data_IF_098816136905
#
_entry.id   IF_098816136905
#
_cell.length_a   1.000
_cell.length_b   1.000
_cell.length_c   1.000
_cell.angle_alpha   90.00
_cell.angle_beta   90.00
_cell.angle_gamma   90.00
#
_symmetry.space_group_name_H-M   'P 1'
#
loop_
_entity.id
_entity.type
_entity.pdbx_description
1 polymer ?
#
# COMPACT_ATOMS: atom_id res chain seq x y z
N UNK A 1 -26.71 5.01 14.00
CA UNK A 1 -25.09 5.78 13.55
C UNK A 1 -23.96 4.37 13.65
N UNK A 2 -23.58 4.35 12.60
CA UNK A 2 -22.43 3.14 12.28
C UNK A 2 -20.79 3.49 12.88
N UNK A 3 -20.57 2.38 13.35
CA UNK A 3 -19.31 3.29 14.48
C UNK A 3 -18.15 2.67 12.92
N UNK A 4 -17.46 3.98 12.97
CA UNK A 4 -16.29 3.94 12.01
C UNK A 4 -15.06 4.08 12.31
N UNK A 5 -13.83 3.61 12.41
CA UNK A 5 -12.89 3.73 12.81
C UNK A 5 -11.55 3.27 12.01
N UNK A 6 -10.51 3.70 11.82
CA UNK A 6 -9.11 3.49 10.77
C UNK A 6 -8.29 2.20 11.82
N UNK A 7 -7.88 1.70 11.02
CA UNK A 7 -6.58 0.54 11.23
C UNK A 7 -5.34 0.42 10.38
N UNK A 8 -3.98 0.46 10.81
CA UNK A 8 -2.79 0.33 10.32
C UNK A 8 -2.32 -1.15 10.51
N UNK A 9 -2.40 -2.05 9.43
CA UNK A 9 -1.06 -3.14 9.90
C UNK A 9 -0.19 -3.23 8.80
N UNK A 10 0.57 -3.83 9.27
CA UNK A 10 1.75 -4.02 9.37
C UNK A 10 2.30 -5.20 9.13
N UNK A 11 2.79 -6.27 7.83
CA UNK A 11 2.76 -7.51 7.64
C UNK A 11 4.57 -7.78 7.16
N UNK A 12 5.40 -8.25 7.22
CA UNK A 12 6.93 -8.17 6.86
C UNK A 12 7.44 -9.50 7.29
N UNK A 13 8.47 -10.37 6.58
CA UNK A 13 9.19 -11.33 6.85
C UNK A 13 10.46 -10.85 7.82
N UNK A 14 10.77 -11.32 8.54
CA UNK A 14 12.28 -10.89 9.47
C UNK A 14 13.31 -11.15 8.52
N UNK A 15 14.37 -10.25 8.57
CA UNK A 15 15.74 -10.58 7.89
C UNK A 15 16.18 -12.06 8.29
N UNK A 16 15.94 -12.43 9.17
CA UNK A 16 16.80 -13.86 9.15
C UNK A 16 16.01 -15.18 9.00
N UNK A 17 15.24 -14.80 8.41
CA UNK A 17 14.03 -15.98 7.75
C UNK A 17 14.74 -17.03 6.89
N UNK A 18 14.55 -18.22 7.17
CA UNK A 18 15.23 -19.45 6.29
C UNK A 18 15.48 -19.38 4.52
N UNK A 19 16.57 -19.51 4.00
CA UNK A 19 16.21 -19.30 2.48
C UNK A 19 15.83 -20.67 1.74
N UNK A 20 14.89 -20.61 1.28
CA UNK A 20 14.47 -21.64 0.95
C UNK A 20 15.31 -22.16 -0.95
N UNK A 21 16.17 -21.39 -1.24
CA UNK A 21 16.99 -21.59 -2.16
C UNK A 21 18.51 -22.46 -1.74
N UNK A 22 18.76 -22.06 -0.33
CA UNK A 22 19.91 -22.86 0.30
C UNK A 22 19.77 -24.14 0.84
N UNK A 23 20.64 -24.63 -0.44
CA UNK A 23 20.34 -26.57 -0.36
C UNK A 23 20.98 -27.20 0.58
N UNK A 24 21.79 -26.16 1.41
CA UNK A 24 22.44 -27.22 2.67
C UNK A 24 21.97 -27.01 3.47
N UNK A 25 20.38 -26.13 3.96
CA UNK A 25 19.69 -26.43 5.47
C UNK A 25 18.13 -26.76 4.71
N UNK A 26 17.49 -27.45 5.47
CA UNK A 26 16.16 -28.09 5.18
C UNK A 26 15.26 -27.15 6.06
N UNK A 27 15.29 -25.92 6.13
CA UNK A 27 14.67 -25.04 7.08
C UNK A 27 14.18 -23.95 6.03
N UNK A 28 12.14 -24.11 6.20
CA UNK A 28 11.41 -23.36 5.32
C UNK A 28 11.18 -21.82 6.28
N UNK A 29 10.46 -21.08 5.77
CA UNK A 29 9.55 -20.15 6.78
C UNK A 29 8.57 -20.56 6.63
N UNK A 30 8.17 -20.16 8.45
CA UNK A 30 7.09 -20.52 8.67
C UNK A 30 6.25 -18.94 9.53
N UNK A 31 5.07 -19.26 10.08
CA UNK A 31 4.04 -17.72 10.24
C UNK A 31 4.63 -17.32 11.27
N UNK A 32 5.29 -17.82 11.93
CA UNK A 32 6.48 -17.35 13.21
C UNK A 32 7.42 -16.05 12.75
N UNK A 33 7.97 -16.56 11.48
CA UNK A 33 8.93 -15.30 11.02
C UNK A 33 8.44 -14.50 10.33
N UNK A 34 6.88 -14.58 10.37
CA UNK A 34 6.11 -13.07 9.74
C UNK A 34 5.95 -12.60 11.14
N UNK A 35 6.17 -11.37 11.24
CA UNK A 35 5.65 -9.80 11.74
C UNK A 35 4.25 -8.93 11.69
N UNK A 36 3.44 -9.40 12.60
CA UNK A 36 2.33 -8.61 11.90
C UNK A 36 2.19 -7.42 13.17
N UNK A 37 1.89 -6.11 13.27
CA UNK A 37 1.81 -5.36 14.13
C UNK A 37 0.07 -4.68 13.46
N UNK A 38 -0.46 -4.02 14.51
CA UNK A 38 -2.26 -4.00 14.63
C UNK A 38 -2.26 -2.43 15.42
N UNK A 39 -2.78 -1.49 14.85
CA UNK A 39 -2.81 -0.14 16.23
C UNK A 39 -4.13 0.39 15.09
N UNK A 40 -5.61 0.67 15.95
CA UNK A 40 -6.75 1.35 16.14
C UNK A 40 -6.84 2.72 15.99
N UNK A 41 -7.19 3.00 15.44
CA UNK A 41 -7.46 4.68 15.41
C UNK A 41 -9.07 4.79 15.73
N UNK A 42 -9.53 5.20 17.14
CA UNK A 42 -10.93 5.46 17.46
C UNK A 42 -11.09 7.17 17.64
N UNK A 43 -12.48 7.65 17.01
CA UNK A 43 -12.27 8.48 17.22
C UNK A 43 -14.22 9.10 17.03
N UNK A 44 -14.75 10.10 17.74
CA UNK A 44 -16.24 10.71 17.41
C UNK A 44 -16.62 11.08 16.19
N UNK A 45 -15.26 11.73 15.56
CA UNK A 45 -15.08 12.24 14.25
C UNK A 45 -14.57 11.04 13.57
N UNK A 46 -14.54 10.52 12.66
CA UNK A 46 -14.14 9.94 11.71
C UNK A 46 -12.80 10.30 11.02
N UNK A 47 -13.15 11.59 10.92
CA UNK A 47 -12.13 12.39 9.83
C UNK A 47 -11.11 12.74 10.68
N UNK A 48 -10.93 12.42 12.04
CA UNK A 48 -10.04 12.66 12.91
C UNK A 48 -8.86 11.53 12.85
N UNK A 49 -9.92 10.31 13.44
CA UNK A 49 -9.25 8.81 13.35
C UNK A 49 -8.09 8.63 12.33
N UNK A 50 -8.87 8.96 11.11
CA UNK A 50 -8.02 9.10 9.71
C UNK A 50 -7.13 9.73 9.55
N UNK A 51 -7.08 11.02 10.21
CA UNK A 51 -5.67 11.72 9.89
C UNK A 51 -4.70 10.85 10.95
N UNK A 52 -5.09 10.38 12.30
CA UNK A 52 -4.19 9.77 13.17
C UNK A 52 -3.55 8.74 12.19
N UNK A 53 -4.47 8.11 11.78
CA UNK A 53 -4.16 7.06 10.99
C UNK A 53 -3.03 6.87 9.99
N UNK A 54 -3.20 7.86 8.77
CA UNK A 54 -2.28 8.87 7.91
C UNK A 54 -1.14 9.02 8.59
N UNK A 55 -1.13 10.00 9.26
CA UNK A 55 -0.23 10.51 10.10
C UNK A 55 1.03 9.24 10.92
N UNK A 56 0.09 8.09 11.28
CA UNK A 56 1.22 7.09 12.11
C UNK A 56 1.81 6.12 10.88
N UNK A 57 0.83 5.99 9.69
CA UNK A 57 1.12 5.78 8.12
C UNK A 57 2.39 6.18 7.80
N UNK A 58 2.25 7.80 7.32
CA UNK A 58 3.75 8.35 7.17
C UNK A 58 5.13 7.89 8.39
N UNK A 59 4.60 7.88 9.93
CA UNK A 59 5.97 7.82 10.35
C UNK A 59 6.66 6.43 10.67
N UNK A 60 5.70 5.46 10.01
CA UNK A 60 6.33 3.99 9.35
C UNK A 60 7.16 4.20 8.27
N UNK A 61 6.75 4.79 7.53
CA UNK A 61 7.75 5.15 6.29
C UNK A 61 9.21 6.01 6.25
N UNK A 62 8.86 7.14 6.98
CA UNK A 62 9.73 7.82 7.76
C UNK A 62 11.33 7.06 8.66
N UNK A 63 10.38 5.99 9.35
CA UNK A 63 11.49 5.08 9.92
C UNK A 63 11.96 4.24 9.02
N UNK A 64 11.46 3.41 7.89
CA UNK A 64 11.60 2.88 6.84
C UNK A 64 13.08 3.54 5.79
N UNK A 65 12.39 5.13 5.52
CA UNK A 65 13.19 5.29 4.75
C UNK A 65 14.80 5.90 5.76
N UNK A 66 14.84 5.92 6.88
CA UNK A 66 16.17 6.48 7.60
C UNK A 66 16.39 5.06 7.50
N UNK A 67 16.16 3.69 7.48
CA UNK A 67 17.02 2.98 7.57
C UNK A 67 17.41 2.50 6.32
N UNK A 68 16.65 2.94 5.22
CA UNK A 68 17.64 3.25 4.44
C UNK A 68 18.80 3.80 3.24
N UNK A 69 18.76 4.67 4.25
CA UNK A 69 19.77 6.05 4.04
C UNK A 69 18.92 6.30 2.99
N UNK A 70 17.57 6.91 2.73
CA UNK A 70 17.23 7.32 1.32
C UNK A 70 16.42 8.68 1.48
N UNK A 71 16.37 9.65 0.71
CA UNK A 71 15.39 10.38 1.10
C UNK A 71 14.01 9.93 0.30
N UNK A 72 12.72 9.63 0.80
CA UNK A 72 11.24 9.53 0.53
C UNK A 72 11.05 10.83 -0.94
N UNK A 73 11.23 10.44 -2.06
CA UNK A 73 11.07 11.05 -3.06
C UNK A 73 9.83 11.25 -3.99
N UNK A 74 8.88 10.15 -4.84
CA UNK A 74 7.80 10.22 -5.37
C UNK A 74 6.85 8.39 -4.63
N UNK A 75 5.51 8.50 -5.22
CA UNK A 75 5.08 7.34 -4.53
C UNK A 75 5.51 6.17 -4.96
N UNK A 76 5.63 6.64 -6.22
CA UNK A 76 5.92 5.55 -7.30
C UNK A 76 7.91 4.95 -6.79
N UNK A 77 8.56 5.54 -6.70
CA UNK A 77 9.95 5.35 -6.40
C UNK A 77 9.65 4.82 -4.50
N UNK A 78 9.01 5.37 -4.02
CA UNK A 78 8.38 4.54 -2.56
C UNK A 78 7.92 2.98 -2.31
N UNK A 79 7.65 2.88 -3.27
CA UNK A 79 6.76 1.51 -2.91
C UNK A 79 7.91 0.45 -3.98
N UNK A 80 9.27 1.04 -4.87
CA UNK A 80 9.88 0.31 -5.41
C UNK A 80 10.99 -0.12 -4.03
N UNK A 81 11.58 1.28 -3.33
CA UNK A 81 12.33 1.19 -2.55
C UNK A 81 12.12 0.17 -1.54
N UNK A 82 10.77 0.28 -0.85
CA UNK A 82 10.19 -0.55 -0.07
C UNK A 82 10.26 -2.31 0.13
N UNK A 83 9.75 -2.35 -1.15
CA UNK A 83 9.34 -3.72 -1.59
C UNK A 83 11.25 -4.20 -1.51
N UNK A 84 12.59 -3.39 -2.07
CA UNK A 84 13.97 -3.90 -1.77
C UNK A 84 13.89 -4.01 -0.22
N UNK A 85 13.51 -3.09 0.65
CA UNK A 85 13.40 -3.31 2.55
C UNK A 85 13.08 -4.55 3.02
N UNK A 86 11.99 -4.55 2.06
CA UNK A 86 10.92 -5.40 3.11
C UNK A 86 11.23 -6.86 2.41
N UNK A 87 12.41 -7.07 1.04
CA UNK A 87 12.63 -8.39 0.95
C UNK A 87 13.45 -9.06 1.55
N UNK A 88 13.13 -10.69 1.57
CA UNK A 88 13.51 -11.42 2.92
C UNK A 88 14.51 -12.03 2.03
N UNK A 89 14.97 -12.18 0.48
CA UNK A 89 15.67 -12.88 0.08
C UNK A 89 15.81 -14.01 -0.23
N UNK A 90 14.72 -14.25 -0.35
CA UNK A 90 13.83 -15.37 -1.12
C UNK A 90 13.20 -15.03 -2.19
N UNK A 91 13.48 -13.99 -2.47
CA UNK A 91 12.30 -12.81 -3.58
C UNK A 91 13.37 -13.60 -5.07
N UNK A 92 14.59 -13.99 -5.33
CA UNK A 92 14.98 -14.06 -6.76
C UNK A 92 14.99 -15.19 -7.69
N UNK A 93 13.80 -15.27 -8.44
CA UNK A 93 14.00 -16.72 -9.37
C UNK A 93 14.19 -15.49 -10.80
N UNK A 94 16.32 -15.70 -11.56
CA UNK A 94 16.54 -15.43 -12.22
C UNK A 94 15.65 -16.33 -13.17
N UNK A 95 14.68 -15.59 -14.24
CA UNK A 95 14.40 -15.62 -15.22
C UNK A 95 15.56 -15.75 -16.54
N UNK A 96 16.03 -16.74 -16.55
CA UNK A 96 17.37 -17.07 -17.52
C UNK A 96 16.39 -17.01 -18.66
N UNK A 97 15.54 -16.72 -19.37
CA UNK A 97 14.62 -16.25 -20.36
C UNK A 97 14.14 -14.75 -20.76
N UNK A 98 14.31 -14.08 -19.87
CA UNK A 98 14.07 -12.75 -20.05
C UNK A 98 14.86 -11.60 -19.66
N UNK A 99 16.19 -11.38 -19.67
CA UNK A 99 17.35 -10.53 -19.42
C UNK A 99 16.73 -8.93 -18.66
N UNK A 100 15.83 -8.50 -19.40
CA UNK A 100 14.98 -7.14 -19.26
C UNK A 100 13.78 -7.45 -18.49
N UNK A 101 13.35 -8.68 -18.32
CA UNK A 101 12.01 -7.87 -17.34
C UNK A 101 12.59 -8.79 -15.70
N UNK A 102 12.54 -7.32 -15.08
CA UNK A 102 13.49 -7.50 -13.85
C UNK A 102 12.48 -8.41 -13.05
N UNK A 103 13.16 -9.56 -12.40
CA UNK A 103 12.90 -10.37 -11.16
C UNK A 103 11.50 -10.46 -11.09
N UNK A 104 10.74 -11.79 -11.06
CA UNK A 104 9.76 -12.78 -11.19
C UNK A 104 10.01 -12.91 -9.27
N UNK A 105 9.09 -12.53 -8.13
CA UNK A 105 9.52 -12.56 -7.00
C UNK A 105 8.63 -14.16 -6.93
N UNK A 106 9.69 -14.58 -5.41
CA UNK A 106 9.11 -16.31 -5.17
C UNK A 106 8.09 -15.44 -4.16
N UNK A 107 6.84 -16.71 -4.33
CA UNK A 107 5.29 -16.54 -3.36
C UNK A 107 5.56 -16.31 -1.97
N UNK A 108 6.62 -15.95 -1.27
CA UNK A 108 6.22 -15.89 -0.03
C UNK A 108 6.38 -13.83 0.19
N UNK A 109 6.93 -13.54 -0.29
CA UNK A 109 7.49 -11.83 -0.05
C UNK A 109 6.31 -10.88 -0.29
N UNK A 110 5.44 -11.70 -0.93
CA UNK A 110 4.01 -10.85 -1.71
C UNK A 110 3.24 -10.83 -0.23
N UNK A 111 3.24 -11.25 1.18
CA UNK A 111 2.68 -10.86 1.75
C UNK A 111 3.24 -9.94 2.69
N UNK A 112 4.33 -9.24 2.58
CA UNK A 112 4.97 -8.12 3.22
C UNK A 112 4.04 -6.64 2.42
N UNK A 113 4.02 -5.93 3.47
CA UNK A 113 2.68 -5.03 3.38
C UNK A 113 2.53 -3.94 4.41
N UNK A 114 1.98 -2.93 4.15
CA UNK A 114 2.00 -1.49 5.06
C UNK A 114 0.40 -1.50 4.97
N UNK A 115 -0.67 -1.19 5.42
CA UNK A 115 -1.92 -0.83 4.43
C UNK A 115 -3.26 -0.48 5.87
N UNK A 116 -3.48 0.87 5.39
CA UNK A 116 -4.54 1.52 6.22
C UNK A 116 -5.71 0.93 5.77
N UNK A 117 -6.99 0.48 6.54
CA UNK A 117 -8.08 0.07 6.87
C UNK A 117 -8.92 1.43 7.05
N UNK A 118 -10.65 1.29 6.43
CA UNK A 118 -11.16 1.94 7.09
C UNK A 118 -12.60 0.63 7.77
N UNK A 119 -12.50 0.66 8.75
CA UNK A 119 -13.56 -0.33 9.67
C UNK A 119 -14.94 0.39 9.62
N UNK A 120 -15.97 -0.59 9.19
CA UNK A 120 -17.34 -0.04 9.52
C UNK A 120 -18.16 -1.17 10.26
N UNK A 121 -19.09 -0.82 11.38
CA UNK A 121 -19.31 -2.10 12.16
C UNK A 121 -18.92 -3.81 11.83
N UNK A 122 -17.50 -3.46 11.35
CA UNK A 122 -16.44 -4.40 12.10
C UNK A 122 -15.87 -5.54 10.76
N UNK A 123 -16.38 -4.26 9.30
CA UNK A 123 -16.43 -4.92 7.84
C UNK A 123 -14.79 -4.01 7.93
N UNK A 124 -14.21 -4.39 7.71
CA UNK A 124 -12.44 -3.90 7.07
C UNK A 124 -12.75 -3.76 5.39
N UNK A 125 -12.43 -2.48 5.28
CA UNK A 125 -12.21 -2.19 3.59
C UNK A 125 -10.43 -1.85 3.81
N UNK A 126 -9.87 -1.82 2.56
CA UNK A 126 -8.35 -1.43 2.23
C UNK A 126 -8.55 0.05 1.56
N UNK A 127 -8.13 1.12 1.91
CA UNK A 127 -7.79 2.53 1.39
C UNK A 127 -6.47 3.20 1.14
N UNK A 128 -5.58 2.44 1.81
CA UNK A 128 -4.15 2.89 1.23
C UNK A 128 -3.35 2.20 1.62
N UNK A 129 -2.27 1.83 1.07
CA UNK A 129 -1.19 0.52 1.66
C UNK A 129 0.18 1.03 0.53
N UNK A 130 1.10 0.24 0.93
CA UNK A 130 2.20 -0.30 0.31
C UNK A 130 2.48 -1.70 0.38
N UNK A 131 2.26 -2.48 -0.74
CA UNK A 131 2.18 -3.71 -0.56
C UNK A 131 3.48 -4.07 -1.66
N UNK A 132 3.70 -5.36 -1.53
CA UNK A 132 4.61 -6.17 -2.88
C UNK A 132 4.19 -6.64 -3.71
N UNK A 133 4.89 -6.15 -4.97
CA UNK A 133 4.15 -5.87 -6.20
C UNK A 133 4.73 -7.20 -6.96
N UNK A 134 3.90 -7.86 -7.60
CA UNK A 134 3.95 -9.38 -8.51
C UNK A 134 5.10 -8.94 -9.85
N UNK A 135 4.59 -7.19 -10.53
CA UNK A 135 5.27 -6.74 -11.59
C UNK A 135 5.79 -5.70 -11.54
N UNK A 136 7.01 -5.28 -11.75
CA UNK A 136 7.46 -3.65 -11.52
C UNK A 136 7.12 -2.44 -12.91
N UNK A 137 6.95 -3.15 -13.64
CA UNK A 137 6.15 -1.99 -14.67
C UNK A 137 5.01 -1.67 -15.39
N UNK A 138 4.31 -1.71 -15.01
CA UNK A 138 2.75 -0.86 -15.07
C UNK A 138 2.24 0.13 -14.12
N UNK A 139 0.99 0.44 -14.29
CA UNK A 139 0.32 1.06 -12.93
C UNK A 139 -0.26 0.06 -12.36
N UNK A 140 -0.24 -0.16 -11.40
CA UNK A 140 -0.27 -1.17 -10.61
C UNK A 140 -1.67 -1.11 -9.92
N UNK A 141 -2.10 -2.90 -9.74
CA UNK A 141 -3.55 -3.54 -9.15
C UNK A 141 -3.84 -2.82 -7.94
N UNK A 142 -2.47 -2.50 -7.10
CA UNK A 142 -2.42 -2.22 -6.00
C UNK A 142 -2.91 -0.66 -5.67
N UNK A 143 -2.56 0.58 -6.75
CA UNK A 143 -3.00 1.59 -6.55
C UNK A 143 -4.37 1.76 -7.06
N UNK A 144 -5.10 1.09 -8.16
CA UNK A 144 -6.35 0.53 -8.32
C UNK A 144 -7.06 0.37 -7.47
N UNK A 145 -7.06 -0.54 -6.68
CA UNK A 145 -7.74 -1.13 -5.33
C UNK A 145 -7.33 0.02 -4.47
N UNK A 146 -6.32 1.08 -3.89
CA UNK A 146 -6.21 2.10 -2.68
C UNK A 146 -6.90 2.88 -3.29
N UNK A 147 -7.24 3.22 -5.10
CA UNK A 147 -7.85 4.28 -5.30
C UNK A 147 -10.03 3.60 -5.21
N UNK A 148 -9.95 2.41 -5.18
CA UNK A 148 -11.00 1.83 -5.21
C UNK A 148 -11.98 1.88 -3.59
N UNK A 149 -10.74 2.07 -3.20
CA UNK A 149 -10.95 1.95 -1.25
C UNK A 149 -11.03 3.64 -1.06
N UNK A 150 -10.77 4.49 -1.31
CA UNK A 150 -10.53 5.99 -0.92
C UNK A 150 -12.20 6.34 -1.64
N UNK A 151 -12.46 5.77 -3.40
CA UNK A 151 -13.73 5.92 -3.63
C UNK A 151 -14.95 5.46 -2.58
N UNK A 152 -14.70 4.58 -1.94
CA UNK A 152 -15.59 3.48 -1.01
C UNK A 152 -15.87 4.77 0.42
N UNK A 153 -14.14 4.52 0.65
CA UNK A 153 -14.30 5.82 2.00
C UNK A 153 -15.06 7.03 1.52
N UNK A 154 -15.35 7.93 0.82
CA UNK A 154 -15.41 9.04 0.37
C UNK A 154 -17.79 9.01 0.47
N UNK A 155 -17.67 7.53 -0.46
CA UNK A 155 -19.07 7.58 -0.74
C UNK A 155 -19.64 6.80 1.09
N UNK A 156 -18.76 6.58 2.05
CA UNK A 156 -19.41 5.92 3.35
C UNK A 156 -19.86 7.00 4.09
N UNK A 157 -18.69 8.16 4.05
CA UNK A 157 -18.89 9.09 4.55
C UNK A 157 -20.20 9.90 4.58
N UNK A 158 -20.22 10.19 3.22
CA UNK A 158 -21.36 10.74 2.37
C UNK A 158 -22.53 9.99 2.65
N UNK A 159 -22.90 8.74 2.57
CA UNK A 159 -24.07 7.78 3.25
C UNK A 159 -24.47 8.02 4.70
N UNK A 160 -23.05 8.36 5.28
CA UNK A 160 -23.25 8.61 7.09
C UNK A 160 -23.72 9.91 7.75
N UNK A 161 -23.59 10.83 6.54
CA UNK A 161 -23.78 12.24 6.70
C UNK A 161 -22.65 12.59 7.83
N UNK A 162 -21.51 12.03 7.51
CA UNK A 162 -19.98 12.68 8.09
C UNK A 162 -19.74 13.49 7.31
N UNK A 163 -19.36 14.46 7.86
CA UNK A 163 -18.64 15.92 7.20
C UNK A 163 -17.33 15.74 6.70
N UNK A 164 -16.60 15.89 5.22
CA UNK A 164 -15.72 15.81 4.32
C UNK A 164 -14.86 17.22 4.40
N UNK A 165 -15.93 18.40 4.66
CA UNK A 165 -15.61 19.50 4.15
C UNK A 165 -14.27 19.85 4.32
N UNK A 166 -13.48 20.17 3.50
CA UNK A 166 -12.51 20.71 3.14
C UNK A 166 -11.28 19.55 3.06
N UNK A 167 -11.86 18.40 3.14
CA UNK A 167 -10.68 17.56 2.91
C UNK A 167 -11.08 16.71 1.17
N UNK A 168 -12.03 17.24 0.49
CA UNK A 168 -12.04 16.69 -0.89
C UNK A 168 -11.36 16.71 -1.75
N UNK A 169 -10.44 16.12 -2.60
CA UNK A 169 -9.88 16.48 -3.60
C UNK A 169 -10.55 15.61 -5.06
N UNK A 170 -9.96 16.14 -6.26
CA UNK A 170 -11.12 15.72 -7.25
C UNK A 170 -10.04 15.73 -8.22
N UNK A 171 -9.50 14.28 -8.89
CA UNK A 171 -8.32 13.76 -9.73
C UNK A 171 -8.96 13.43 -10.99
N UNK A 172 -8.27 13.60 -12.14
CA UNK A 172 -8.66 13.23 -13.43
C UNK A 172 -8.02 12.32 -13.96
N UNK A 173 -8.57 10.86 -13.92
CA UNK A 173 -7.86 9.37 -14.75
C UNK A 173 -7.87 9.39 -16.06
N UNK A 174 -8.32 10.31 -16.81
CA UNK A 174 -8.70 10.27 -17.70
C UNK A 174 -7.50 9.40 -19.06
N UNK A 175 -6.45 10.59 -18.62
CA UNK A 175 -5.22 10.66 -19.19
C UNK A 175 -4.53 9.08 -19.02
N UNK A 176 -5.16 7.99 -18.14
CA UNK A 176 -4.84 6.69 -17.89
C UNK A 176 -5.77 5.75 -18.59
N UNK A 177 -6.94 6.42 -19.32
CA UNK A 177 -7.99 5.33 -19.11
C UNK A 177 -9.34 5.85 -17.99
N UNK A 178 -8.97 6.10 -17.12
CA UNK A 178 -10.17 6.49 -15.94
C UNK A 178 -11.26 7.25 -16.10
N UNK A 179 -12.02 7.95 -15.41
CA UNK A 179 -12.86 8.70 -15.28
C UNK A 179 -12.47 9.76 -14.08
N UNK A 180 -12.86 10.83 -14.11
CA UNK A 180 -12.73 11.58 -12.83
C UNK A 180 -13.24 11.03 -11.27
N UNK A 181 -12.62 10.98 -10.58
CA UNK A 181 -13.36 10.86 -9.37
C UNK A 181 -12.36 11.58 -8.34
N UNK A 182 -13.79 12.03 -6.90
CA UNK A 182 -13.76 12.59 -5.76
C UNK A 182 -13.34 11.81 -4.72
N UNK A 183 -12.63 11.86 -3.56
CA UNK A 183 -11.96 11.42 -2.63
C UNK A 183 -11.71 12.26 -1.49
N UNK A 184 -11.01 11.85 -0.41
CA UNK A 184 -10.67 12.35 0.98
C UNK A 184 -9.17 12.28 0.68
N UNK A 185 -8.58 13.80 0.54
CA UNK A 185 -7.21 13.59 0.56
C UNK A 185 -6.44 12.96 0.98
N UNK A 186 -5.56 12.31 0.56
CA UNK A 186 -4.53 11.65 1.11
C UNK A 186 -3.41 12.68 0.66
N UNK A 187 -2.25 12.05 1.61
CA UNK A 187 -1.03 12.50 1.68
C UNK A 187 0.14 12.28 0.14
N UNK A 188 -0.34 11.29 -0.48
CA UNK A 188 0.15 11.09 -2.27
C UNK A 188 -0.28 12.19 -2.75
N UNK A 189 0.51 12.55 -3.83
CA UNK A 189 0.26 13.23 -4.83
C UNK A 189 -0.45 12.66 -6.17
N UNK A 190 -1.92 12.62 -6.22
CA UNK A 190 -2.67 11.58 -7.01
C UNK A 190 -2.39 12.50 -7.98
N UNK A 191 -2.43 13.47 -8.31
CA UNK A 191 -2.14 14.65 -9.90
C UNK A 191 -0.99 14.22 -10.38
N UNK A 192 0.51 13.83 -9.78
CA UNK A 192 1.63 13.84 -10.00
C UNK A 192 1.54 12.55 -10.37
N UNK A 193 0.56 11.73 -9.35
CA UNK A 193 0.96 10.13 -9.93
C UNK A 193 0.60 9.49 -11.01
N UNK A 194 -0.66 10.08 -11.28
CA UNK A 194 -1.66 10.33 -12.45
C UNK A 194 -0.76 10.88 -14.33
N UNK A 195 -0.27 11.85 -13.62
CA UNK A 195 0.91 12.23 -15.12
C UNK A 195 2.33 11.86 -15.43
N UNK A 196 2.49 11.20 -14.07
CA UNK A 196 3.92 10.12 -13.98
C UNK A 196 3.84 8.54 -14.67
N UNK A 197 2.44 8.23 -14.98
CA UNK A 197 1.76 7.33 -15.88
C UNK A 197 0.82 7.84 -16.94
N UNK A 198 1.02 8.89 -17.62
CA UNK A 198 0.68 9.11 -18.58
C UNK A 198 0.70 8.29 -19.84
N UNK A 199 -0.31 8.03 -20.50
CA UNK A 199 -0.24 7.32 -21.83
C UNK A 199 -0.08 5.85 -21.60
N UNK A 200 -0.38 5.25 -20.20
CA UNK A 200 -0.43 3.79 -20.05
C UNK A 200 -1.90 4.00 -19.24
N UNK A 201 -1.97 2.35 -20.30
CA UNK A 201 -4.12 2.21 -19.54
C UNK A 201 -3.63 1.75 -18.49
N UNK A 202 -4.55 2.21 -17.86
CA UNK A 202 -5.60 1.23 -16.43
C UNK A 202 -6.21 -0.13 -17.25
N UNK A 203 -5.25 -0.96 -16.83
CA UNK A 203 -5.30 -2.57 -17.28
C UNK A 203 -6.71 -2.84 -17.82
N UNK A 204 -6.17 -2.92 -19.10
CA UNK A 204 -7.40 -3.77 -20.05
C UNK A 204 -7.53 -5.36 -19.80
#
# INVERSE_FOLDING_TARGET
>A
MYSMHYQIETKYWRRQVPNIHDESHNETPTKTDLVETKNEFHHELPIEARKEAFQHFASILDVLYTGLHKTQTTDKQARIDLQQYLDSGNGIEYLSKYPDKKYKINSIDMYNRIEIYMVVNGVKTAIHGIRYLDYVDRLDYDLLEDLQGLVLEYNTYTKNNYSTAGYETNVDFTTVGGKKETFIKTPVNWNELVSDYAGLELIS
#
